data_IF_411831354980
#
_entry.id   IF_411831354980
#
_cell.length_a   1.000
_cell.length_b   1.000
_cell.length_c   1.000
_cell.angle_alpha   90.00
_cell.angle_beta   90.00
_cell.angle_gamma   90.00
#
_symmetry.space_group_name_H-M   'P 1'
#
loop_
_entity.id
_entity.type
_entity.pdbx_description
1 polymer ?
#
# COMPACT_ATOMS: atom_id res chain seq x y z
N UNK A 1 21.50 -19.21 -15.23
CA UNK A 1 20.00 -19.53 -15.31
C UNK A 1 19.73 -18.41 -14.29
N UNK A 2 18.25 -17.79 -14.84
CA UNK A 2 17.44 -16.96 -14.51
C UNK A 2 16.91 -18.26 -13.43
N UNK A 3 17.24 -17.85 -12.17
CA UNK A 3 16.48 -18.47 -11.04
C UNK A 3 15.26 -18.06 -10.05
N UNK A 4 15.19 -16.69 -10.27
CA UNK A 4 14.04 -16.56 -9.91
C UNK A 4 13.25 -15.15 -10.90
N UNK A 5 12.42 -14.92 -10.73
CA UNK A 5 11.69 -13.63 -11.42
C UNK A 5 11.98 -12.36 -11.56
N UNK A 6 12.81 -11.94 -10.18
CA UNK A 6 13.56 -10.92 -9.93
C UNK A 6 14.91 -11.08 -11.11
N UNK A 7 15.69 -11.53 -11.61
CA UNK A 7 16.26 -11.89 -11.80
C UNK A 7 15.85 -11.43 -13.96
N UNK A 8 15.15 -11.41 -13.91
CA UNK A 8 14.06 -10.56 -15.46
C UNK A 8 15.04 -8.98 -15.35
N UNK A 9 15.59 -9.30 -17.04
CA UNK A 9 15.57 -7.74 -17.87
C UNK A 9 14.28 -6.91 -17.47
N UNK A 10 14.18 -5.33 -17.16
CA UNK A 10 13.10 -4.67 -17.12
C UNK A 10 12.72 -4.63 -18.39
N UNK A 11 13.09 -4.53 -19.68
CA UNK A 11 12.27 -4.60 -20.88
C UNK A 11 11.96 -6.05 -21.23
N UNK A 12 12.07 -7.59 -20.46
CA UNK A 12 11.51 -8.42 -20.38
C UNK A 12 10.23 -8.48 -19.54
N UNK A 13 10.27 -7.71 -18.26
CA UNK A 13 9.30 -7.55 -17.62
C UNK A 13 8.06 -6.49 -18.44
N UNK A 14 8.30 -5.34 -18.98
CA UNK A 14 7.61 -4.64 -19.25
C UNK A 14 6.69 -5.67 -20.92
N UNK A 15 7.59 -6.58 -21.35
CA UNK A 15 6.57 -7.61 -22.97
C UNK A 15 5.48 -8.33 -22.02
N UNK A 16 6.36 -9.49 -20.86
CA UNK A 16 5.59 -10.04 -20.01
C UNK A 16 3.76 -9.00 -19.31
N UNK A 17 4.28 -7.29 -19.02
CA UNK A 17 3.01 -6.85 -18.74
C UNK A 17 2.33 -6.59 -19.75
N UNK A 18 2.84 -6.25 -20.82
CA UNK A 18 2.17 -6.13 -22.34
C UNK A 18 0.81 -6.86 -22.41
N UNK A 19 1.28 -8.08 -22.17
CA UNK A 19 0.55 -9.37 -22.49
C UNK A 19 -0.79 -9.82 -21.20
N UNK A 20 -0.08 -9.07 -20.04
CA UNK A 20 -1.31 -9.04 -19.57
C UNK A 20 -2.43 -8.06 -19.20
N UNK A 21 -3.84 -8.25 -19.20
CA UNK A 21 -4.86 -7.03 -19.01
C UNK A 21 -4.83 -7.11 -18.02
N UNK A 22 -5.41 -5.58 -17.51
CA UNK A 22 -5.79 -5.51 -16.19
C UNK A 22 -6.62 -6.97 -15.40
N UNK A 23 -7.52 -7.61 -15.89
CA UNK A 23 -8.00 -8.50 -15.23
C UNK A 23 -7.15 -9.68 -14.64
N UNK A 24 -5.90 -9.96 -15.28
CA UNK A 24 -4.88 -10.76 -15.11
C UNK A 24 -3.71 -10.05 -13.68
N UNK A 25 -3.53 -8.72 -13.84
CA UNK A 25 -3.24 -7.75 -13.19
C UNK A 25 -3.89 -8.10 -11.64
N UNK A 26 -5.08 -7.61 -12.01
CA UNK A 26 -5.90 -7.22 -10.31
C UNK A 26 -5.97 -8.49 -9.27
N UNK A 27 -5.89 -10.09 -10.61
CA UNK A 27 -6.18 -11.20 -10.13
C UNK A 27 -4.54 -12.14 -9.08
N UNK A 28 -3.82 -11.76 -9.97
CA UNK A 28 -2.24 -11.70 -9.42
C UNK A 28 -2.17 -10.88 -8.21
N UNK A 29 -2.27 -9.64 -8.01
CA UNK A 29 -1.88 -9.32 -6.70
C UNK A 29 -3.61 -9.21 -5.25
N UNK A 30 -5.00 -9.97 -6.06
CA UNK A 30 -5.56 -10.04 -5.40
C UNK A 30 -5.41 -10.28 -3.90
N UNK A 31 -4.34 -11.59 -3.80
CA UNK A 31 -3.83 -12.18 -2.79
C UNK A 31 -3.55 -11.01 -1.66
N UNK A 32 -2.39 -10.38 -1.71
CA UNK A 32 -1.88 -9.98 -1.71
C UNK A 32 -2.60 -8.83 -1.32
N UNK A 33 -3.05 -7.98 -1.86
CA UNK A 33 -3.88 -6.77 -1.55
C UNK A 33 -4.52 -7.05 -0.29
N UNK A 34 -5.48 -8.23 -0.06
CA UNK A 34 -6.67 -8.81 0.58
C UNK A 34 -5.54 -8.98 1.75
N UNK A 35 -4.15 -9.39 2.12
CA UNK A 35 -3.53 -9.70 3.00
C UNK A 35 -3.13 -8.04 3.72
N UNK A 36 -2.60 -6.97 2.39
CA UNK A 36 -2.49 -5.40 3.00
C UNK A 36 -3.71 -4.99 3.48
N UNK A 37 -5.04 -5.14 3.44
CA UNK A 37 -6.34 -4.85 3.87
C UNK A 37 -6.55 -5.30 5.01
N UNK A 38 -6.30 -6.65 5.20
CA UNK A 38 -6.71 -7.70 6.51
C UNK A 38 -5.54 -7.07 7.34
N UNK A 39 -4.29 -6.86 7.62
CA UNK A 39 -3.43 -6.22 7.97
C UNK A 39 -3.53 -4.66 8.88
N UNK A 40 -4.46 -3.96 7.77
CA UNK A 40 -4.33 -2.37 8.09
C UNK A 40 -6.16 -2.33 8.56
N UNK A 41 -7.01 -3.16 8.66
CA UNK A 41 -8.13 -2.70 9.38
C UNK A 41 -8.96 -4.08 10.07
N UNK A 42 -8.20 -5.04 9.90
CA UNK A 42 -8.73 -6.52 10.82
C UNK A 42 -7.67 -6.97 11.46
N UNK A 43 -5.95 -6.11 11.48
CA UNK A 43 -5.06 -6.99 12.75
C UNK A 43 -5.01 -5.97 14.05
N UNK A 44 -4.63 -6.80 15.11
CA UNK A 44 -5.03 -6.48 16.34
C UNK A 44 -3.02 -5.61 16.78
N UNK A 45 -2.35 -5.37 15.38
CA UNK A 45 -0.81 -5.15 15.16
C UNK A 45 -1.35 -3.46 15.69
N UNK A 46 -0.10 -2.88 16.67
CA UNK A 46 -0.41 -1.39 16.74
C UNK A 46 -0.08 -0.64 15.66
N UNK A 47 -0.40 0.27 15.21
CA UNK A 47 0.22 1.17 13.70
C UNK A 47 0.73 2.82 14.29
N UNK A 48 1.92 2.68 13.63
CA UNK A 48 2.15 3.98 13.61
C UNK A 48 2.18 4.79 12.33
N UNK A 49 1.71 5.96 12.50
CA UNK A 49 1.32 6.57 11.35
C UNK A 49 2.00 7.89 11.40
N UNK A 50 2.52 8.01 10.06
CA UNK A 50 3.87 9.22 9.88
C UNK A 50 3.05 10.14 8.71
N UNK A 51 2.92 11.32 8.52
CA UNK A 51 2.27 12.10 7.63
C UNK A 51 2.89 13.52 8.29
N UNK A 52 3.77 13.86 8.05
CA UNK A 52 4.81 14.63 8.29
C UNK A 52 5.30 15.16 7.05
N UNK A 53 4.89 14.94 5.50
CA UNK A 53 5.27 15.27 4.93
C UNK A 53 4.27 15.56 3.62
N UNK A 54 2.77 14.93 3.93
CA UNK A 54 1.67 14.93 3.04
C UNK A 54 0.90 16.40 3.22
N UNK A 55 0.66 16.45 1.85
CA UNK A 55 -0.51 17.58 1.40
C UNK A 55 -1.83 17.89 2.16
N UNK A 56 -2.21 18.91 2.40
CA UNK A 56 -3.53 18.76 3.21
C UNK A 56 -4.82 18.25 2.91
N UNK A 57 -4.74 18.02 1.28
CA UNK A 57 -5.94 16.98 0.80
C UNK A 57 -5.65 15.74 1.24
N UNK A 58 -3.92 15.35 0.83
CA UNK A 58 -3.67 13.86 1.08
C UNK A 58 -4.16 13.27 3.09
N UNK A 59 -3.78 14.26 3.62
CA UNK A 59 -4.19 14.14 4.86
C UNK A 59 -5.50 13.80 5.79
N UNK A 60 -6.33 14.73 4.45
CA UNK A 60 -7.81 14.64 4.83
C UNK A 60 -8.51 13.38 4.25
N UNK A 61 -7.84 12.54 3.27
CA UNK A 61 -8.11 11.17 2.78
C UNK A 61 -8.09 10.00 3.86
N UNK A 62 -6.21 10.18 3.99
CA UNK A 62 -6.19 9.32 4.90
C UNK A 62 -6.41 9.82 6.86
N UNK A 63 -7.10 10.45 7.11
CA UNK A 63 -7.62 10.75 8.45
C UNK A 63 -9.21 9.94 8.25
N UNK A 64 -9.60 10.16 6.82
CA UNK A 64 -11.38 9.46 7.23
C UNK A 64 -10.68 8.07 6.49
N UNK A 65 -10.04 7.56 5.99
CA UNK A 65 -10.06 6.50 5.58
C UNK A 65 -8.69 5.31 6.25
N UNK A 66 -8.11 6.00 6.83
CA UNK A 66 -7.05 5.26 8.07
C UNK A 66 -7.54 5.27 9.30
N UNK A 67 -7.16 6.70 9.51
CA UNK A 67 -7.03 6.86 11.07
C UNK A 67 -8.43 7.10 11.85
N UNK A 68 -8.85 7.40 11.23
CA UNK A 68 -10.57 7.01 12.03
C UNK A 68 -11.15 5.78 12.33
N UNK A 69 -11.13 5.02 11.20
CA UNK A 69 -10.89 3.81 11.69
C UNK A 69 -10.16 3.44 12.26
N UNK A 70 -8.96 2.94 12.30
CA UNK A 70 -8.10 2.19 13.22
C UNK A 70 -7.38 3.27 14.15
N UNK A 71 -8.35 4.48 14.68
CA UNK A 71 -7.55 5.13 15.92
C UNK A 71 -7.44 4.50 16.83
N UNK A 72 -7.99 3.41 17.91
CA UNK A 72 -8.06 2.29 18.92
C UNK A 72 -6.62 1.40 18.73
N UNK A 73 -6.02 1.51 17.23
CA UNK A 73 -4.38 0.78 17.01
C UNK A 73 -3.67 1.84 17.26
N UNK A 74 -3.29 3.21 16.92
CA UNK A 74 -2.43 4.04 16.70
C UNK A 74 -1.90 4.38 17.74
N UNK A 75 -0.63 3.86 17.83
CA UNK A 75 0.14 3.94 19.07
C UNK A 75 1.08 5.35 18.89
N UNK A 76 1.54 5.52 17.51
CA UNK A 76 2.29 7.17 17.60
C UNK A 76 1.37 7.81 16.19
N UNK A 77 1.48 8.84 16.32
CA UNK A 77 0.51 9.75 15.17
C UNK A 77 2.17 10.82 14.89
N UNK A 78 2.66 11.02 13.78
CA UNK A 78 3.18 12.45 13.61
C UNK A 78 2.56 13.33 12.76
N UNK A 79 2.50 14.24 13.10
CA UNK A 79 2.11 15.41 12.22
C UNK A 79 3.03 16.77 11.62
N UNK A 80 3.15 17.05 10.91
CA UNK A 80 3.14 18.55 10.55
C UNK A 80 2.62 19.37 9.72
N UNK A 81 2.45 20.99 9.93
CA UNK A 81 2.20 21.48 8.60
C UNK A 81 3.31 22.36 8.17
N UNK A 82 3.96 21.47 7.01
CA UNK A 82 4.73 21.84 5.99
C UNK A 82 4.22 22.98 5.36
N UNK A 83 4.58 24.35 5.33
CA UNK A 83 4.57 25.64 5.36
C UNK A 83 5.09 25.69 3.64
#
# INVERSE_FOLDING_TARGET
MLSCFEDLSNELIYEIFELLDFHHVYKAFYSLNARFYNLIFNSTIPIEVNLSSISKSTFQRYNKDIILPNKHRIHSLHLSNPC
#
